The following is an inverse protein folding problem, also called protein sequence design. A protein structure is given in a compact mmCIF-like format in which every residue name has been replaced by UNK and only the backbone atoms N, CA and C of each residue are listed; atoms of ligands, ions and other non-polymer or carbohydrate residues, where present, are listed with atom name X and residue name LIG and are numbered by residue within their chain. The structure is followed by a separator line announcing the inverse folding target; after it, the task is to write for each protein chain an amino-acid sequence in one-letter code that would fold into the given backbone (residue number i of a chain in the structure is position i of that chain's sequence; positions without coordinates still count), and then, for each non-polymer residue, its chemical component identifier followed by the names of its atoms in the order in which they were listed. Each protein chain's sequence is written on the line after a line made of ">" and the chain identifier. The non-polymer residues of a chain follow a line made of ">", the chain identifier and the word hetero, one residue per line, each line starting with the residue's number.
data_IF_357918537802
#
_entry.id   IF_357918537802
#
_cell.length_a   1.000
_cell.length_b   1.000
_cell.length_c   1.000
_cell.angle_alpha   90.00
_cell.angle_beta   90.00
_cell.angle_gamma   90.00
#
_symmetry.space_group_name_H-M   'P 1'
#
loop_
_entity.id
_entity.type
_entity.pdbx_description
1 polymer ?
#
# COMPACT_ATOMS: atom_id res chain seq x y z
N UNK A 1 -25.51 7.26 -7.96
CA UNK A 1 -24.75 6.54 -7.25
C UNK A 1 -23.80 5.36 -8.41
N UNK A 2 -22.73 5.61 -9.17
CA UNK A 2 -22.90 5.06 -9.85
C UNK A 2 -21.95 3.60 -9.36
N UNK A 3 -21.82 2.11 -10.06
CA UNK A 3 -21.69 0.60 -9.99
C UNK A 3 -20.75 0.25 -10.70
N UNK A 4 -19.94 0.08 -10.61
CA UNK A 4 -18.80 -0.28 -10.93
C UNK A 4 -18.98 -1.25 -12.48
N UNK A 5 -20.00 -2.29 -11.58
CA UNK A 5 -20.23 -3.74 -12.35
C UNK A 5 -21.73 -3.57 -12.98
N UNK A 6 -22.31 -2.99 -12.60
CA UNK A 6 -23.64 -2.71 -12.99
C UNK A 6 -24.08 -1.82 -14.31
N UNK A 7 -23.27 -0.79 -14.43
CA UNK A 7 -23.43 0.80 -15.32
C UNK A 7 -22.82 0.07 -16.77
N UNK A 8 -21.82 -0.61 -16.86
CA UNK A 8 -20.91 -0.77 -17.60
C UNK A 8 -21.38 -2.51 -18.11
N UNK A 9 -21.79 -2.17 -19.60
CA UNK A 9 -22.32 -3.58 -20.64
C UNK A 9 -21.52 -4.75 -20.81
N UNK A 10 -19.96 -3.72 -21.44
CA UNK A 10 -19.00 -4.26 -22.07
C UNK A 10 -17.89 -4.38 -21.26
N UNK A 11 -17.92 -4.53 -20.42
CA UNK A 11 -16.95 -4.47 -19.01
C UNK A 11 -16.22 -5.98 -19.44
N UNK A 12 -16.66 -7.05 -19.79
CA UNK A 12 -16.38 -8.33 -19.96
C UNK A 12 -15.79 -8.42 -21.10
N UNK A 13 -15.72 -7.80 -21.73
CA UNK A 13 -15.29 -7.70 -23.42
C UNK A 13 -13.54 -6.72 -23.21
N UNK A 14 -13.41 -5.84 -22.06
CA UNK A 14 -12.25 -5.23 -22.03
C UNK A 14 -10.76 -6.26 -21.53
N UNK A 15 -10.01 -5.97 -22.47
CA UNK A 15 -8.80 -6.69 -22.67
C UNK A 15 -8.03 -6.56 -20.86
N UNK A 16 -7.97 -7.42 -19.57
CA UNK A 16 -7.41 -7.01 -18.44
C UNK A 16 -5.89 -7.95 -18.64
N UNK A 17 -5.99 -8.14 -19.24
CA UNK A 17 -4.42 -8.98 -19.48
C UNK A 17 -3.50 -8.26 -18.91
N UNK A 18 -3.14 -6.59 -19.50
CA UNK A 18 -1.78 -6.34 -18.67
C UNK A 18 -1.66 -6.06 -17.59
N UNK A 19 -2.98 -5.97 -17.14
CA UNK A 19 -3.47 -5.41 -15.37
C UNK A 19 -3.31 -6.78 -14.46
N UNK A 20 -3.20 -8.05 -15.12
CA UNK A 20 -3.28 -9.04 -14.45
C UNK A 20 -1.45 -9.73 -14.36
N UNK A 21 -1.24 -9.53 -15.86
CA UNK A 21 0.49 -9.67 -16.10
C UNK A 21 1.17 -8.93 -14.71
N UNK A 22 1.22 -8.19 -14.79
CA UNK A 22 1.85 -7.35 -13.55
C UNK A 22 1.54 -7.67 -11.90
N UNK A 23 0.68 -8.16 -11.57
CA UNK A 23 0.20 -8.83 -10.50
C UNK A 23 0.68 -10.47 -10.66
N UNK A 24 0.60 -10.87 -11.84
CA UNK A 24 1.30 -12.43 -11.88
C UNK A 24 2.87 -12.44 -11.50
N UNK A 25 3.07 -11.41 -12.27
CA UNK A 25 4.74 -11.24 -12.03
C UNK A 25 5.28 -10.78 -10.67
N UNK A 26 4.39 -10.25 -9.24
CA UNK A 26 4.55 -9.83 -8.05
C UNK A 26 4.11 -10.99 -7.69
N UNK A 27 3.32 -11.76 -7.39
CA UNK A 27 2.73 -12.90 -7.56
C UNK A 27 3.87 -13.83 -7.35
N UNK A 28 4.69 -14.63 -8.32
CA UNK A 28 5.49 -15.38 -8.87
C UNK A 28 6.71 -15.67 -7.74
N UNK A 29 7.30 -14.25 -7.57
CA UNK A 29 8.10 -14.19 -6.72
C UNK A 29 8.16 -14.19 -4.98
N UNK A 30 6.44 -13.10 -4.75
CA UNK A 30 6.26 -13.17 -3.97
C UNK A 30 6.00 -14.36 -2.38
N UNK A 31 4.96 -15.23 -3.56
CA UNK A 31 4.33 -16.64 -2.60
C UNK A 31 5.61 -17.55 -2.54
N UNK A 32 6.85 -17.56 -3.68
CA UNK A 32 8.26 -18.72 -3.17
C UNK A 32 8.53 -17.84 -2.20
N UNK A 33 9.16 -17.05 -1.86
CA UNK A 33 9.71 -16.12 -0.65
C UNK A 33 8.63 -16.19 0.05
N UNK A 34 8.00 -15.90 0.30
CA UNK A 34 6.87 -16.35 1.54
C UNK A 34 7.26 -17.62 2.14
N UNK A 35 7.16 -18.64 1.02
CA UNK A 35 7.04 -20.37 1.83
C UNK A 35 8.50 -20.33 2.41
N UNK A 36 9.07 -20.50 1.34
CA UNK A 36 10.85 -20.56 1.74
C UNK A 36 11.11 -19.74 2.84
N UNK A 37 10.97 -18.69 2.73
CA UNK A 37 11.10 -17.97 4.37
C UNK A 37 10.40 -17.84 5.66
N UNK A 38 9.29 -18.77 5.15
CA UNK A 38 8.00 -19.46 6.35
C UNK A 38 9.01 -20.59 7.15
N UNK A 39 9.83 -21.24 5.94
CA UNK A 39 9.97 -22.73 6.45
C UNK A 39 11.12 -22.46 6.95
N UNK A 40 11.95 -21.71 6.66
CA UNK A 40 13.30 -21.48 7.01
C UNK A 40 13.24 -20.62 8.44
N UNK A 41 12.51 -19.62 8.59
CA UNK A 41 12.43 -18.81 9.96
C UNK A 41 11.05 -18.61 10.23
N UNK A 42 10.28 -20.13 10.78
CA UNK A 42 8.77 -19.50 11.95
C UNK A 42 8.78 -18.66 12.63
N UNK A 43 7.46 -18.32 12.82
CA UNK A 43 7.58 -16.95 14.08
C UNK A 43 8.13 -18.36 15.45
N UNK A 44 7.58 -18.94 15.57
CA UNK A 44 7.88 -19.77 17.13
C UNK A 44 9.38 -19.86 17.34
N UNK A 45 10.10 -19.78 16.71
CA UNK A 45 11.87 -19.68 16.70
C UNK A 45 11.95 -18.18 17.61
N UNK A 46 11.36 -17.32 17.28
CA UNK A 46 11.61 -15.93 17.95
C UNK A 46 10.70 -16.71 19.15
N UNK A 47 10.09 -17.40 19.92
CA UNK A 47 9.68 -17.44 21.06
C UNK A 47 10.24 -18.25 21.99
N UNK A 48 11.21 -19.05 21.61
CA UNK A 48 11.79 -20.01 22.39
C UNK A 48 13.03 -19.22 22.94
N UNK A 49 13.12 -19.86 24.38
CA UNK A 49 14.36 -19.26 25.30
C UNK A 49 15.22 -19.03 24.72
N UNK A 50 15.86 -20.27 23.78
CA UNK A 50 17.21 -19.99 23.36
C UNK A 50 17.35 -18.81 22.18
N UNK A 51 16.13 -18.37 21.66
CA UNK A 51 16.66 -17.25 21.00
C UNK A 51 16.98 -15.79 21.89
N UNK A 52 16.36 -15.55 22.67
CA UNK A 52 16.75 -14.18 23.67
C UNK A 52 18.08 -14.52 24.54
N UNK A 53 18.75 -15.62 24.38
CA UNK A 53 20.43 -15.96 24.85
C UNK A 53 21.06 -15.32 23.42
N UNK A 54 20.70 -15.18 22.20
CA UNK A 54 21.70 -15.17 21.17
C UNK A 54 22.09 -13.89 20.92
N UNK A 55 23.05 -13.44 19.96
CA UNK A 55 23.52 -12.35 19.94
C UNK A 55 22.74 -11.25 19.72
N UNK A 56 22.77 -10.07 19.57
CA UNK A 56 21.86 -8.66 19.15
C UNK A 56 21.66 -8.70 17.66
N UNK A 57 22.93 -9.02 17.03
CA UNK A 57 23.07 -9.12 15.50
C UNK A 57 21.84 -10.32 15.28
N UNK A 58 22.21 -11.67 15.65
CA UNK A 58 21.16 -12.78 14.95
C UNK A 58 20.02 -12.31 15.17
N UNK A 59 19.28 -11.76 16.35
CA UNK A 59 17.77 -11.81 16.46
C UNK A 59 17.78 -10.56 15.73
N UNK A 60 17.91 -9.22 15.66
CA UNK A 60 18.45 -8.24 14.35
C UNK A 60 17.64 -8.93 12.93
N UNK A 61 18.66 -10.24 12.96
CA UNK A 61 18.74 -10.32 11.48
C UNK A 61 17.71 -11.57 11.19
N UNK A 62 17.25 -12.07 12.33
CA UNK A 62 16.23 -13.42 11.97
C UNK A 62 14.90 -12.07 12.04
N UNK A 63 14.97 -11.36 12.90
CA UNK A 63 13.32 -10.49 12.52
C UNK A 63 13.25 -10.06 11.51
N UNK A 64 14.15 -9.27 11.01
CA UNK A 64 14.17 -8.65 9.73
C UNK A 64 13.65 -10.01 8.85
N UNK A 65 13.76 -11.11 8.23
CA UNK A 65 13.66 -11.85 7.94
C UNK A 65 12.08 -12.64 8.25
N UNK A 66 11.82 -12.91 9.73
CA UNK A 66 10.73 -12.86 9.89
C UNK A 66 9.49 -11.88 9.42
N UNK A 67 9.78 -10.46 9.35
CA UNK A 67 9.29 -9.38 9.27
C UNK A 67 8.79 -9.68 7.44
N UNK A 68 9.94 -9.51 6.68
CA UNK A 68 10.00 -9.77 5.23
C UNK A 68 8.99 -10.90 4.70
N UNK A 69 9.04 -12.07 4.98
CA UNK A 69 7.82 -13.04 5.04
C UNK A 69 6.75 -12.82 5.53
N UNK A 70 6.20 -12.08 6.23
CA UNK A 70 5.12 -11.59 6.75
C UNK A 70 4.53 -10.26 5.79
N UNK A 71 5.55 -10.01 5.22
CA UNK A 71 5.39 -8.85 3.97
C UNK A 71 5.09 -9.79 3.06
N UNK A 72 6.14 -10.82 2.21
CA UNK A 72 5.69 -11.76 1.37
C UNK A 72 3.94 -12.15 1.22
N UNK A 73 3.59 -12.54 2.72
CA UNK A 73 2.29 -12.78 2.21
C UNK A 73 1.32 -12.40 2.35
N UNK A 74 1.62 -10.90 2.44
CA UNK A 74 0.92 -9.71 2.69
C UNK A 74 0.68 -9.23 0.84
N UNK A 75 1.90 -9.73 0.31
CA UNK A 75 1.96 -9.35 -1.22
C UNK A 75 1.34 -10.19 -1.75
N UNK A 76 1.33 -11.51 -1.74
CA UNK A 76 1.15 -12.52 -2.24
C UNK A 76 -0.86 -12.36 -2.26
N UNK A 77 -1.36 -12.30 -0.95
CA UNK A 77 -2.63 -12.16 -0.82
C UNK A 77 -3.42 -10.82 -1.51
N UNK A 78 -2.67 -9.90 -1.94
CA UNK A 78 -3.26 -8.57 -2.74
C UNK A 78 -3.23 -8.91 -3.86
N UNK A 79 -1.92 -9.53 -4.52
CA UNK A 79 -2.00 -9.92 -5.62
C UNK A 79 -2.89 -10.85 -6.01
N UNK A 80 -3.40 -11.82 -5.58
CA UNK A 80 -4.74 -12.24 -5.89
C UNK A 80 -5.73 -11.79 -5.73
N UNK A 81 -6.55 -10.72 -4.55
CA UNK A 81 -7.60 -10.39 -3.95
C UNK A 81 -7.95 -8.95 -5.24
N UNK A 82 -6.24 -8.67 -5.79
CA UNK A 82 -6.71 -7.65 -6.89
C UNK A 82 -6.98 -8.09 -7.93
N UNK A 83 -6.45 -9.03 -8.55
CA UNK A 83 -6.80 -10.24 -9.34
C UNK A 83 -8.07 -10.23 -9.83
N UNK A 84 -8.25 -11.32 -8.85
CA UNK A 84 -10.30 -11.15 -8.23
C UNK A 84 -10.95 -10.29 -9.07
N UNK A 85 -10.82 -8.84 -8.16
CA UNK A 85 -11.29 -7.77 -8.54
C UNK A 85 -11.43 -7.26 -10.28
N UNK A 86 -9.88 -7.12 -10.56
CA UNK A 86 -9.77 -7.07 -11.95
C UNK A 86 -10.61 -8.13 -12.91
N UNK A 87 -10.04 -9.30 -12.56
CA UNK A 87 -11.20 -10.24 -13.86
C UNK A 87 -12.65 -9.83 -13.69
N UNK A 88 -13.43 -9.81 -12.58
CA UNK A 88 -14.43 -9.34 -12.29
C UNK A 88 -15.03 -7.85 -13.08
N UNK A 89 -14.30 -7.05 -13.65
CA UNK A 89 -14.44 -5.88 -14.13
C UNK A 89 -13.90 -5.19 -13.01
N UNK A 90 -14.22 -4.95 -11.56
CA UNK A 90 -14.34 -4.50 -10.32
C UNK A 90 -12.98 -3.39 -10.76
N UNK A 91 -13.05 -2.02 -10.22
CA UNK A 91 -12.04 -0.88 -10.44
C UNK A 91 -11.38 -0.95 -11.68
N UNK A 92 -12.10 -1.33 -12.87
CA UNK A 92 -11.53 -0.85 -14.15
C UNK A 92 -12.12 0.32 -14.88
N UNK A 93 -11.09 1.74 -14.82
CA UNK A 93 -11.99 2.77 -15.08
C UNK A 93 -10.89 3.22 -16.72
N UNK A 94 -11.53 4.31 -17.28
CA UNK A 94 -11.10 5.31 -18.78
C UNK A 94 -9.36 5.91 -17.63
N UNK A 95 -8.27 5.50 -18.38
CA UNK A 95 -7.34 5.92 -17.86
C UNK A 95 -7.69 7.40 -17.79
N UNK A 96 -8.11 8.09 -18.35
CA UNK A 96 -8.36 9.66 -18.28
C UNK A 96 -9.26 10.25 -17.42
N UNK A 97 -9.88 9.30 -17.07
CA UNK A 97 -10.88 9.65 -15.87
C UNK A 97 -9.98 9.48 -14.06
N UNK A 98 -8.41 9.33 -14.70
CA UNK A 98 -7.59 9.52 -13.05
C UNK A 98 -7.95 8.67 -12.37
N UNK A 99 -7.86 7.32 -12.40
CA UNK A 99 -8.77 7.02 -11.07
C UNK A 99 -7.73 6.53 -9.92
N UNK A 100 -8.31 6.67 -8.75
CA UNK A 100 -7.38 6.23 -7.57
C UNK A 100 -7.94 5.28 -6.65
N UNK A 101 -6.75 4.57 -5.86
CA UNK A 101 -6.98 3.90 -4.82
C UNK A 101 -7.99 4.43 -3.65
N UNK A 102 -9.01 3.14 -4.03
CA UNK A 102 -10.38 3.45 -3.00
C UNK A 102 -11.09 4.59 -3.06
N UNK A 103 -11.24 5.86 -4.20
CA UNK A 103 -12.10 6.89 -4.70
C UNK A 103 -12.47 6.42 -5.82
N UNK A 104 -11.97 5.11 -6.80
CA UNK A 104 -12.76 5.11 -8.22
C UNK A 104 -11.94 6.12 -8.88
N UNK A 105 -12.89 6.81 -10.05
CA UNK A 105 -12.54 7.68 -10.73
C UNK A 105 -12.50 8.77 -10.31
N UNK A 106 -11.68 9.98 -10.40
CA UNK A 106 -11.92 11.19 -10.11
C UNK A 106 -12.51 12.43 -10.99
N UNK A 107 -12.51 11.66 -12.58
CA UNK A 107 -13.16 12.49 -13.56
C UNK A 107 -14.31 11.87 -13.92
N UNK A 108 -15.83 12.40 -13.24
CA UNK A 108 -16.85 11.76 -13.80
C UNK A 108 -17.80 11.99 -14.80
N UNK A 109 -17.16 13.05 -15.39
CA UNK A 109 -17.24 13.82 -16.35
C UNK A 109 -16.92 12.66 -17.64
N UNK A 110 -15.68 13.08 -17.75
CA UNK A 110 -14.90 11.67 -18.42
C UNK A 110 -15.37 10.59 -18.39
N UNK A 111 -14.91 9.94 -17.18
CA UNK A 111 -16.17 8.54 -16.99
C UNK A 111 -17.19 7.97 -17.99
N UNK A 112 -18.11 8.72 -18.03
CA UNK A 112 -19.13 9.12 -18.86
C UNK A 112 -19.66 8.95 -20.26
N UNK A 113 -18.11 10.23 -20.45
CA UNK A 113 -18.10 9.99 -21.97
C UNK A 113 -17.64 9.12 -22.56
N UNK A 114 -16.30 8.49 -22.20
CA UNK A 114 -15.25 7.54 -22.22
C UNK A 114 -15.61 5.40 -22.21
N UNK A 115 -16.39 5.47 -21.03
CA UNK A 115 -16.99 4.27 -20.66
C UNK A 115 -17.53 3.70 -22.31
N UNK A 116 -17.35 2.69 -22.23
CA UNK A 116 -17.93 1.96 -23.22
C UNK A 116 -17.73 2.10 -24.93
N UNK A 117 -16.86 3.25 -24.96
CA UNK A 117 -16.24 4.02 -26.25
C UNK A 117 -15.06 2.70 -26.79
N UNK A 118 -15.82 2.65 -27.84
CA UNK A 118 -14.16 1.81 -28.80
C UNK A 118 -13.43 2.11 -28.85
N UNK A 119 -12.22 1.68 -28.11
CA UNK A 119 -10.79 2.30 -27.81
C UNK A 119 -10.13 3.10 -26.99
N UNK A 120 -11.10 2.89 -25.81
CA UNK A 120 -10.85 3.87 -24.61
C UNK A 120 -9.81 2.79 -24.00
N UNK A 121 -8.42 3.50 -23.64
CA UNK A 121 -8.08 2.85 -22.76
C UNK A 121 -8.46 2.75 -20.88
N UNK A 122 -8.05 1.41 -20.48
CA UNK A 122 -8.44 1.53 -18.99
C UNK A 122 -7.39 1.26 -18.21
N UNK A 123 -7.65 1.64 -17.05
CA UNK A 123 -6.40 1.39 -15.88
C UNK A 123 -6.99 0.47 -14.59
N UNK A 124 -6.36 -0.16 -13.83
CA UNK A 124 -6.91 -1.07 -12.66
C UNK A 124 -6.12 -0.03 -11.35
N UNK A 125 -6.20 0.97 -11.70
CA UNK A 125 -5.54 1.61 -10.41
C UNK A 125 -6.19 1.54 -9.41
N UNK A 126 -7.69 1.70 -9.40
CA UNK A 126 -8.85 1.70 -8.00
C UNK A 126 -8.64 0.82 -7.24
N UNK A 127 -8.20 0.03 -7.90
CA UNK A 127 -8.24 -1.11 -6.89
C UNK A 127 -6.43 -2.17 -6.42
N UNK A 128 -5.91 -1.30 -6.77
CA UNK A 128 -4.50 -0.96 -6.90
C UNK A 128 -4.31 -1.13 -5.32
N UNK A 129 -3.89 -1.87 -4.20
CA UNK A 129 -3.66 -1.49 -3.07
C UNK A 129 -2.00 -1.41 -2.28
N UNK A 130 -1.40 -2.39 -3.14
CA UNK A 130 -0.32 -2.31 -2.89
C UNK A 130 0.42 -1.47 -3.81
N UNK A 131 1.44 -0.84 -3.77
CA UNK A 131 2.66 -0.94 -4.43
C UNK A 131 4.35 -1.43 -3.96
N UNK A 132 4.66 -2.37 -4.20
CA UNK A 132 5.48 -3.09 -3.50
C UNK A 132 7.04 -2.31 -3.94
N UNK A 133 7.38 -1.88 -5.24
CA UNK A 133 8.68 -0.73 -5.18
C UNK A 133 8.23 0.02 -4.75
N UNK A 134 7.54 0.88 -4.36
CA UNK A 134 7.53 2.07 -3.49
C UNK A 134 7.56 1.24 -1.83
N UNK A 135 6.92 0.57 -1.47
CA UNK A 135 6.80 0.20 -0.16
C UNK A 135 8.57 -0.53 -0.12
N UNK A 136 9.31 -0.66 -0.79
CA UNK A 136 10.09 -1.63 -0.57
C UNK A 136 11.31 -0.57 -0.71
N UNK A 137 11.29 0.29 -1.59
CA UNK A 137 12.22 1.37 -2.37
C UNK A 137 12.54 3.13 -2.30
N UNK A 138 11.38 3.10 -1.63
CA UNK A 138 11.00 4.72 -1.51
C UNK A 138 11.91 4.94 -0.49
N UNK A 139 12.19 6.70 -1.31
CA UNK A 139 13.89 7.22 -0.06
C UNK A 139 12.58 7.83 1.18
N UNK A 140 11.13 8.00 0.78
CA UNK A 140 10.35 8.79 2.21
C UNK A 140 9.46 7.88 2.97
N UNK A 141 9.71 7.98 4.43
CA UNK A 141 9.05 7.38 5.23
C UNK A 141 7.59 7.43 4.80
N UNK A 142 6.86 8.47 4.51
CA UNK A 142 5.44 9.12 3.63
C UNK A 142 5.54 8.37 2.72
N UNK A 143 5.93 8.13 1.77
CA UNK A 143 5.73 7.63 0.45
C UNK A 143 6.02 5.83 0.48
N UNK A 144 6.62 5.46 1.32
CA UNK A 144 6.74 4.09 1.70
C UNK A 144 5.08 3.41 2.46
N UNK A 145 4.68 4.75 3.22
CA UNK A 145 3.57 4.17 4.01
C UNK A 145 1.88 4.44 3.21
N UNK A 146 2.08 5.78 1.85
CA UNK A 146 1.26 5.82 1.28
C UNK A 146 1.09 5.10 -0.11
N UNK A 147 2.10 3.82 -0.19
CA UNK A 147 1.99 3.26 -1.12
C UNK A 147 1.23 1.63 -0.87
N UNK A 148 1.21 1.46 1.01
CA UNK A 148 0.67 0.37 1.35
C UNK A 148 -0.64 0.24 1.99
N UNK A 149 -1.54 -0.19 1.63
CA UNK A 149 -3.16 -0.66 2.15
C UNK A 149 -3.73 0.98 1.23
N UNK A 150 -3.39 1.42 0.09
CA UNK A 150 -3.97 1.94 -0.30
C UNK A 150 -5.38 2.83 -0.18
N UNK A 151 -6.44 1.81 -0.58
CA UNK A 151 -7.42 1.65 0.33
C UNK A 151 -7.75 2.21 1.67
N UNK A 152 -7.21 1.11 2.35
CA UNK A 152 -7.51 1.72 3.94
C UNK A 152 -6.30 3.35 4.25
N UNK A 153 -6.06 3.69 3.36
CA UNK A 153 -5.29 5.23 3.68
C UNK A 153 -5.85 5.77 3.24
N UNK A 154 -6.76 5.59 2.17
CA UNK A 154 -8.03 6.18 1.72
C UNK A 154 -8.92 6.65 2.93
N UNK A 155 -9.57 5.09 3.66
CA UNK A 155 -10.72 5.36 3.92
C UNK A 155 -10.02 5.78 5.45
N UNK A 156 -8.96 6.00 5.88
CA UNK A 156 -8.76 6.52 7.25
C UNK A 156 -8.38 8.62 6.95
N UNK A 157 -8.35 8.72 5.29
CA UNK A 157 -8.28 10.05 5.61
C UNK A 157 -9.33 10.78 5.21
N UNK A 158 -10.74 10.13 4.72
CA UNK A 158 -11.71 10.56 4.47
C UNK A 158 -12.93 10.60 5.63
N UNK A 159 -12.46 9.19 6.60
CA UNK A 159 -13.31 9.17 7.62
C UNK A 159 -13.18 9.56 9.07
N UNK A 160 -11.79 9.40 9.37
CA UNK A 160 -11.08 9.67 10.34
C UNK A 160 -10.00 11.05 10.57
N UNK A 161 -8.88 11.43 9.59
CA UNK A 161 -8.34 12.46 9.14
C UNK A 161 -8.80 14.07 9.12
N UNK A 162 -9.77 14.02 7.85
CA UNK A 162 -10.27 15.09 7.70
C UNK A 162 -11.34 15.50 8.87
N UNK A 163 -12.00 14.46 10.18
CA UNK A 163 -13.13 15.11 10.68
C UNK A 163 -12.66 15.56 12.01
N UNK A 164 -11.41 15.17 12.06
CA UNK A 164 -10.38 15.34 13.44
C UNK A 164 -9.57 16.75 13.80
N UNK A 165 -9.30 17.99 14.46
CA UNK A 165 -8.54 18.84 14.88
C UNK A 165 -7.27 18.63 13.98
N UNK A 166 -6.83 19.52 13.09
CA UNK A 166 -6.13 19.72 12.35
C UNK A 166 -4.52 19.16 12.66
N UNK A 167 -4.34 19.93 14.01
CA UNK A 167 -3.31 19.65 15.47
C UNK A 167 -3.00 18.69 15.37
N UNK A 168 -4.15 17.32 15.76
CA UNK A 168 -3.98 15.61 16.36
C UNK A 168 -4.41 15.01 14.95
N UNK A 169 -3.98 15.54 13.91
CA UNK A 169 -4.81 14.37 12.75
C UNK A 169 -4.07 13.59 12.27
N UNK A 170 -2.87 13.35 12.39
CA UNK A 170 -2.11 12.29 12.21
C UNK A 170 -1.93 11.12 13.11
N UNK A 171 -2.37 11.84 14.63
CA UNK A 171 -2.01 10.83 15.54
C UNK A 171 -3.40 10.67 15.95
N UNK A 172 -4.59 10.76 16.16
CA UNK A 172 -5.65 10.54 16.22
C UNK A 172 -6.02 9.49 15.24
N UNK A 173 -5.63 9.46 13.79
CA UNK A 173 -5.59 8.44 12.65
C UNK A 173 -5.39 7.53 12.86
N UNK A 174 -3.25 7.19 13.72
CA UNK A 174 -3.14 6.37 13.52
C UNK A 174 -3.58 5.53 15.02
N UNK A 175 -4.24 5.99 16.03
CA UNK A 175 -4.60 5.22 17.28
C UNK A 175 -6.34 4.84 16.69
N UNK A 176 -6.67 5.90 15.77
CA UNK A 176 -7.72 4.67 15.15
C UNK A 176 -7.34 3.34 14.21
N UNK A 177 -6.37 3.54 13.44
CA UNK A 177 -5.63 2.70 12.95
C UNK A 177 -5.13 1.34 13.79
N UNK A 178 -4.67 1.64 14.94
CA UNK A 178 -4.25 0.61 16.19
C UNK A 178 -5.28 -0.24 16.54
N UNK A 179 -6.35 0.81 16.75
CA UNK A 179 -7.48 0.33 17.56
C UNK A 179 -8.31 -0.94 16.75
N UNK A 180 -8.58 -0.55 14.88
CA UNK A 180 -8.70 -1.94 14.30
C UNK A 180 -7.97 -2.33 14.16
N UNK A 181 -6.26 -2.45 14.37
CA UNK A 181 -5.90 -3.61 14.61
C UNK A 181 -5.70 -4.75 15.21
N UNK A 182 -6.69 -4.18 16.78
CA UNK A 182 -6.98 -5.05 17.63
C UNK A 182 -6.63 -3.90 19.25
N UNK A 183 -6.51 -4.61 19.89
CA UNK A 183 -6.42 -4.09 21.31
C UNK A 183 -5.12 -4.74 21.95
N UNK A 184 -4.06 -5.35 21.32
CA UNK A 184 -2.83 -5.32 21.60
C UNK A 184 -1.77 -4.70 22.19
N UNK A 185 -1.33 -4.22 23.12
CA UNK A 185 -0.18 -3.18 23.27
C UNK A 185 0.73 -3.14 21.69
N UNK A 186 1.34 -4.18 21.28
CA UNK A 186 1.97 -4.03 19.94
C UNK A 186 1.72 -3.19 18.81
N UNK A 187 0.16 -3.51 19.00
CA UNK A 187 -0.46 -2.41 17.72
C UNK A 187 -0.27 -1.12 18.00
N UNK A 188 -0.16 -0.55 19.18
CA UNK A 188 -0.44 0.81 19.46
C UNK A 188 0.74 1.20 19.82
N UNK A 189 2.16 0.31 19.91
CA UNK A 189 3.42 0.67 19.54
C UNK A 189 3.68 0.97 18.63
N UNK A 190 3.59 0.35 17.47
CA UNK A 190 3.59 0.40 15.71
C UNK A 190 3.10 1.34 15.57
N UNK A 191 1.90 1.59 15.46
CA UNK A 191 1.19 2.80 15.12
C UNK A 191 1.51 4.24 15.34
N UNK A 192 1.52 4.33 16.47
CA UNK A 192 2.19 5.47 17.30
C UNK A 192 3.56 5.95 17.18
N UNK A 193 4.33 4.61 16.51
CA UNK A 193 5.59 5.11 16.07
C UNK A 193 5.81 5.93 14.73
N UNK A 194 4.42 5.52 13.92
CA UNK A 194 4.22 6.35 12.63
C UNK A 194 4.61 8.25 13.12
N UNK A 195 3.30 8.42 13.83
CA UNK A 195 3.94 9.86 13.74
C UNK A 195 5.01 10.50 14.14
N UNK A 196 5.57 9.60 15.06
CA UNK A 196 6.79 10.18 15.55
C UNK A 196 7.96 10.20 13.83
N UNK A 197 7.88 8.81 13.34
CA UNK A 197 8.54 8.89 12.07
C UNK A 197 8.56 9.79 11.10
N UNK A 198 7.17 10.40 10.89
CA UNK A 198 6.83 11.39 9.89
C UNK A 198 7.19 13.08 10.23
N UNK A 199 7.01 13.25 12.05
CA UNK A 199 7.87 14.19 12.36
C UNK A 199 9.21 14.22 12.39
N UNK A 200 10.44 13.14 12.61
CA UNK A 200 11.25 12.96 12.56
C UNK A 200 12.24 13.25 10.76
N UNK A 201 11.02 12.82 9.50
CA UNK A 201 11.05 12.95 8.34
C UNK A 201 11.07 14.61 8.24
N UNK A 202 9.79 15.00 8.43
CA UNK A 202 9.69 16.71 8.54
C UNK A 202 11.19 17.23 8.90
N UNK A 203 11.78 17.35 10.05
CA UNK A 203 12.63 17.39 10.37
C UNK A 203 13.93 17.22 9.77
N UNK A 204 14.18 16.72 8.82
CA UNK A 204 15.20 16.19 8.27
C UNK A 204 14.60 16.85 7.11
N UNK A 205 13.95 16.81 6.39
CA UNK A 205 14.04 17.44 5.06
C UNK A 205 13.92 19.16 5.39
N UNK A 206 13.29 19.93 6.35
CA UNK A 206 13.63 20.71 6.39
C UNK A 206 15.10 21.62 6.94
N UNK A 207 16.06 20.77 6.98
CA UNK A 207 17.80 20.95 7.05
C UNK A 207 18.12 20.82 5.57
N UNK A 208 17.66 19.77 4.83
CA UNK A 208 18.03 19.43 3.58
C UNK A 208 18.21 20.70 2.94
N UNK A 209 19.14 20.65 1.64
CA UNK A 209 19.87 21.87 1.18
C UNK A 209 18.88 21.49 -0.40
N UNK A 210 17.60 22.51 -1.09
CA UNK A 210 17.31 22.56 -2.09
C UNK A 210 18.08 23.14 -3.26
N UNK A 211 17.49 22.52 -4.08
CA UNK A 211 18.24 23.01 -5.68
C UNK A 211 17.44 24.13 -5.96
N UNK A 212 17.91 24.69 -6.83
CA UNK A 212 18.05 26.10 -7.44
C UNK A 212 16.14 26.56 -7.93
N UNK A 213 15.84 25.34 -7.91
CA UNK A 213 14.20 24.92 -8.29
C UNK A 213 13.11 24.49 -6.96
N UNK A 214 13.77 24.60 -5.83
CA UNK A 214 13.23 24.35 -4.22
C UNK A 214 13.09 23.08 -4.17
N UNK A 215 13.41 22.23 -5.11
CA UNK A 215 13.22 20.36 -5.11
C UNK A 215 14.40 20.18 -4.06
N UNK A 216 14.16 19.14 -3.19
CA UNK A 216 15.09 17.99 -2.60
C UNK A 216 15.86 17.29 -3.90
N UNK A 217 17.48 17.02 -3.07
CA UNK A 217 18.31 16.14 -3.65
C UNK A 217 17.29 14.85 -4.09
N UNK A 218 17.69 14.61 -5.49
CA UNK A 218 17.84 13.37 -6.18
C UNK A 218 17.85 12.23 -5.31
N UNK A 219 18.49 11.82 -4.62
CA UNK A 219 18.63 11.16 -3.39
C UNK A 219 17.73 10.95 -2.30
N UNK A 220 16.73 11.81 -1.94
CA UNK A 220 15.53 12.19 -1.19
C UNK A 220 14.49 12.56 -2.02
N UNK A 221 13.63 12.34 -3.71
CA UNK A 221 12.51 12.31 -4.50
C UNK A 221 12.99 11.20 -5.13
N UNK A 222 13.65 10.09 -5.04
CA UNK A 222 13.16 8.98 -5.85
C UNK A 222 13.73 7.48 -4.92
N UNK A 223 12.53 6.38 -5.32
CA UNK A 223 11.79 6.17 -6.65
C UNK A 223 10.20 6.65 -6.65
#
# INVERSE_FOLDING_TARGET
>A
MYRDVIDNDDIMEISVWKHIKWRLYHFVWSLPAFLLLLYAFPLEMMRKDEFFDETVFYRISVSFLVFLWMRCRVYSAWMVAESICVLNGIGIYPEESCPSAGKGPNRIDILKEQMNRKGTNYNSEAVRNLDIWSIELNASFRGGMRAWNRTVQFWLANCVYKRVPRSMGVLLTMLVSAFWHGVHPGYFLSFLTVPLCTLAEDNILSLVPKDSNGKLPLSFTVL
#
